data_IF_919384825867
#
_entry.id   IF_919384825867
#
_cell.length_a   1.000
_cell.length_b   1.000
_cell.length_c   1.000
_cell.angle_alpha   90.00
_cell.angle_beta   90.00
_cell.angle_gamma   90.00
#
_symmetry.space_group_name_H-M   'P 1'
#
loop_
_entity.id
_entity.type
_entity.pdbx_description
1 polymer ?
#
# COMPACT_ATOMS: atom_id res chain seq x y z
N UNK A 1 -7.25 -8.17 -9.92
CA UNK A 1 -8.51 -7.77 -10.01
C UNK A 1 -7.91 -6.31 -8.68
N UNK A 2 -8.69 -5.11 -9.58
CA UNK A 2 -8.53 -3.91 -8.72
C UNK A 2 -9.22 -4.10 -7.08
N UNK A 3 -9.38 -3.63 -6.06
CA UNK A 3 -9.94 -3.84 -5.10
C UNK A 3 -9.95 -2.85 -3.50
N UNK A 4 -10.35 -2.36 -2.94
CA UNK A 4 -10.44 -1.91 -2.10
C UNK A 4 -10.94 -2.79 -0.83
N UNK A 5 -10.49 -2.95 0.94
CA UNK A 5 -10.89 -3.54 1.35
C UNK A 5 -11.46 -2.29 2.61
N UNK A 6 -12.32 -2.69 3.39
CA UNK A 6 -12.85 -1.60 4.37
C UNK A 6 -13.27 -2.91 6.03
N UNK A 7 -12.47 -2.22 7.07
CA UNK A 7 -12.97 -3.30 8.29
C UNK A 7 -13.15 -2.00 9.38
N UNK A 8 -14.68 -2.60 10.31
CA UNK A 8 -15.13 -2.00 11.36
C UNK A 8 -13.25 -1.28 12.09
N UNK A 9 -13.60 0.06 12.39
CA UNK A 9 -12.74 0.41 13.34
C UNK A 9 -13.42 0.53 15.19
N UNK A 10 -12.71 -0.23 15.83
CA UNK A 10 -12.99 -0.71 17.15
C UNK A 10 -13.03 0.39 17.80
N UNK A 11 -12.40 1.70 17.73
CA UNK A 11 -13.11 2.51 18.34
C UNK A 11 -14.40 3.24 17.72
N UNK A 12 -15.11 3.05 16.97
CA UNK A 12 -16.95 3.15 16.42
C UNK A 12 -17.19 2.41 16.27
N UNK A 13 -16.99 0.99 16.87
CA UNK A 13 -18.31 0.25 16.94
C UNK A 13 -18.59 -0.12 18.18
N UNK A 14 -19.16 0.68 18.47
CA UNK A 14 -20.27 1.40 19.81
C UNK A 14 -21.05 -0.14 19.78
N UNK A 15 -22.04 -0.07 18.68
CA UNK A 15 -23.02 -1.62 18.51
C UNK A 15 -22.60 -2.71 18.71
N UNK A 16 -20.89 -3.36 18.82
CA UNK A 16 -20.31 -4.38 18.57
C UNK A 16 -20.87 -4.92 17.36
N UNK A 17 -20.60 -4.34 15.96
CA UNK A 17 -20.34 -4.92 14.83
C UNK A 17 -19.93 -5.95 13.76
N UNK A 18 -18.83 -5.41 14.56
CA UNK A 18 -17.65 -6.59 14.18
C UNK A 18 -17.77 -8.10 14.31
N UNK A 19 -18.02 -8.53 13.53
CA UNK A 19 -18.06 -10.46 13.40
C UNK A 19 -19.59 -10.96 13.25
N UNK A 20 -20.21 -10.11 12.66
CA UNK A 20 -21.94 -10.17 12.90
C UNK A 20 -22.25 -10.46 11.53
N UNK A 21 -22.90 -11.42 11.07
CA UNK A 21 -23.78 -11.55 9.66
C UNK A 21 -24.42 -10.71 9.47
N UNK A 22 -24.17 -10.72 8.15
CA UNK A 22 -25.76 -9.30 7.80
C UNK A 22 -26.93 -9.70 8.28
N UNK A 23 -27.18 -10.47 8.33
CA UNK A 23 -28.90 -10.87 8.95
C UNK A 23 -28.99 -10.88 10.56
N UNK A 24 -28.13 -10.47 11.19
CA UNK A 24 -28.38 -9.82 12.60
C UNK A 24 -27.62 -7.90 12.36
N UNK A 25 -27.74 -7.56 11.11
CA UNK A 25 -27.15 -6.19 11.39
C UNK A 25 -28.56 -5.40 10.58
N UNK A 26 -29.34 -4.09 11.25
CA UNK A 26 -30.17 -3.75 10.57
C UNK A 26 -29.71 -3.24 8.79
N UNK A 27 -28.48 -2.59 9.02
CA UNK A 27 -27.72 -1.46 8.10
C UNK A 27 -25.93 -1.56 8.10
N UNK A 28 -25.74 -1.82 6.98
CA UNK A 28 -24.03 -1.61 7.05
C UNK A 28 -23.82 0.03 6.95
N UNK A 29 -23.17 0.61 8.09
CA UNK A 29 -23.20 2.13 8.19
C UNK A 29 -21.45 2.12 7.84
N UNK A 30 -21.03 3.28 6.47
CA UNK A 30 -19.90 3.05 6.30
C UNK A 30 -18.99 3.79 7.77
N UNK A 31 -19.78 5.05 8.01
CA UNK A 31 -19.06 6.12 8.82
C UNK A 31 -18.02 5.46 10.12
N UNK A 32 -18.44 4.00 10.51
CA UNK A 32 -17.98 2.74 11.08
C UNK A 32 -16.43 2.36 10.30
N UNK A 33 -16.47 2.18 9.47
CA UNK A 33 -15.42 1.15 9.14
C UNK A 33 -14.04 2.24 8.40
N UNK A 34 -13.19 2.21 8.59
CA UNK A 34 -11.60 2.63 7.82
C UNK A 34 -10.89 1.55 7.18
N UNK A 35 -10.59 2.06 5.37
CA UNK A 35 -10.12 1.70 4.64
C UNK A 35 -8.77 0.75 5.23
N UNK A 36 -8.74 -0.41 4.93
CA UNK A 36 -7.10 -1.52 4.93
C UNK A 36 -6.17 -1.66 4.09
N UNK A 37 -6.71 -1.39 2.84
CA UNK A 37 -6.20 -2.15 1.30
C UNK A 37 -6.96 -1.08 0.78
N UNK A 38 -6.13 -0.65 -0.58
CA UNK A 38 -6.55 -0.32 -1.48
C UNK A 38 -5.14 -0.20 -3.08
N UNK A 39 -5.40 -1.58 -3.63
CA UNK A 39 -4.05 -1.43 -4.63
C UNK A 39 -4.93 -2.61 -5.90
N UNK A 40 -3.68 -3.43 -6.58
CA UNK A 40 -4.51 -4.44 -7.36
C UNK A 40 -3.73 -5.99 -6.44
N UNK A 41 -4.52 -7.06 -7.10
CA UNK A 41 -4.58 -7.98 -6.26
C UNK A 41 -4.43 -9.34 -7.32
N UNK A 42 -3.57 -10.02 -7.09
CA UNK A 42 -2.94 -11.15 -8.54
C UNK A 42 -4.41 -12.62 -7.33
N UNK A 43 -5.45 -12.27 -7.85
CA UNK A 43 -6.92 -13.08 -7.55
C UNK A 43 -7.88 -12.65 -8.42
N UNK A 44 -8.66 -13.64 -8.79
CA UNK A 44 -10.14 -13.67 -9.56
C UNK A 44 -11.20 -13.55 -9.08
N UNK A 45 -11.37 -13.96 -7.55
CA UNK A 45 -12.85 -13.62 -6.79
C UNK A 45 -12.36 -13.30 -5.60
N UNK A 46 -13.54 -12.95 -4.89
CA UNK A 46 -13.44 -12.63 -3.51
C UNK A 46 -12.54 -13.69 -2.25
N UNK A 47 -13.32 -14.89 -2.85
CA UNK A 47 -12.44 -16.19 -1.68
C UNK A 47 -11.60 -15.63 -1.99
N UNK A 48 -10.37 -15.82 -3.08
CA UNK A 48 -9.25 -15.67 -3.43
C UNK A 48 -8.80 -14.63 -2.68
N UNK A 49 -9.30 -13.27 -2.50
CA UNK A 49 -8.95 -12.23 -1.56
C UNK A 49 -8.85 -12.43 -0.30
N UNK A 50 -10.16 -13.44 0.41
CA UNK A 50 -10.17 -13.35 1.92
C UNK A 50 -8.91 -14.52 1.69
N UNK A 51 -8.34 -15.90 1.32
CA UNK A 51 -7.52 -16.49 1.41
C UNK A 51 -5.95 -15.83 1.26
N UNK A 52 -5.41 -14.85 0.20
CA UNK A 52 -4.55 -13.70 0.49
C UNK A 52 -4.74 -13.13 1.55
N UNK A 53 -5.53 -12.28 2.05
CA UNK A 53 -5.59 -10.91 3.50
C UNK A 53 -5.84 -12.36 4.92
N UNK A 54 -5.84 -13.27 4.84
CA UNK A 54 -5.58 -14.73 5.55
C UNK A 54 -4.46 -15.38 5.55
N UNK A 55 -3.66 -15.25 4.56
CA UNK A 55 -1.74 -15.56 4.00
C UNK A 55 -1.03 -15.28 5.62
N UNK A 56 0.22 -15.82 5.95
CA UNK A 56 1.10 -15.21 6.23
C UNK A 56 2.07 -14.32 6.09
N UNK A 57 2.33 -13.57 4.34
CA UNK A 57 2.89 -12.85 3.74
C UNK A 57 1.27 -12.47 2.76
N UNK A 58 0.37 -11.54 3.54
CA UNK A 58 -0.33 -10.72 2.91
C UNK A 58 0.15 -9.53 1.88
N UNK A 59 -0.45 -8.80 1.02
CA UNK A 59 -0.21 -7.35 0.15
C UNK A 59 0.80 -6.76 1.35
N UNK A 60 1.54 -5.91 0.82
CA UNK A 60 2.39 -5.02 1.59
C UNK A 60 1.32 -3.64 1.69
N UNK A 61 1.02 -3.20 1.03
CA UNK A 61 -0.45 -2.33 1.11
C UNK A 61 -1.45 -2.67 1.99
N UNK A 62 -1.32 -3.95 2.67
CA UNK A 62 -2.56 -4.49 3.53
C UNK A 62 -2.44 -3.95 4.67
N UNK A 63 -2.87 -2.89 5.27
CA UNK A 63 -2.62 -2.51 6.93
C UNK A 63 -3.81 -2.67 7.57
N UNK A 64 -4.49 -3.88 7.75
CA UNK A 64 -5.61 -4.75 8.28
C UNK A 64 -5.25 -5.58 9.41
N UNK A 65 -6.69 -6.42 9.97
CA UNK A 65 -6.57 -7.28 10.53
C UNK A 65 -6.76 -8.47 9.81
N UNK A 66 -6.70 -9.83 9.81
CA UNK A 66 -7.20 -10.96 9.17
C UNK A 66 -8.32 -11.17 8.36
N UNK A 67 -8.97 -11.15 7.63
CA UNK A 67 -10.08 -10.95 6.37
C UNK A 67 -11.08 -11.64 7.02
N UNK A 68 -12.25 -10.79 7.93
CA UNK A 68 -13.33 -11.57 8.74
C UNK A 68 -15.00 -11.39 8.23
N UNK A 69 -15.78 -11.55 9.21
CA UNK A 69 -16.91 -11.51 8.91
C UNK A 69 -17.04 -10.24 9.18
N UNK A 70 -17.93 -9.18 8.46
CA UNK A 70 -18.21 -7.57 8.59
C UNK A 70 -17.17 -7.08 7.58
N UNK A 71 -16.53 -7.55 7.09
CA UNK A 71 -15.41 -6.27 6.54
C UNK A 71 -16.00 -6.15 5.28
N UNK A 72 -15.93 -5.42 4.65
CA UNK A 72 -16.03 -4.73 3.17
C UNK A 72 -15.19 -4.99 2.59
N UNK A 73 -15.40 -5.40 0.74
CA UNK A 73 -14.62 -5.53 -0.07
C UNK A 73 -15.44 -4.51 -1.34
N UNK A 74 -14.75 -4.08 -2.04
CA UNK A 74 -15.03 -2.91 -2.97
C UNK A 74 -14.15 -2.66 -4.30
N UNK A 75 -15.08 -3.67 -5.01
CA UNK A 75 -14.49 -3.81 -6.78
C UNK A 75 -14.72 -3.39 -8.08
N UNK A 76 -14.39 -3.33 -8.91
CA UNK A 76 -15.44 -3.02 -10.69
C UNK A 76 -16.45 -3.52 -10.25
N UNK A 77 -17.08 -5.04 -9.93
CA UNK A 77 -18.50 -5.28 -9.73
C UNK A 77 -19.39 -4.75 -8.89
N UNK A 78 -19.37 -3.85 -7.79
CA UNK A 78 -19.54 -2.84 -6.26
C UNK A 78 -19.21 -4.03 -5.26
N UNK A 79 -19.84 -3.88 -3.64
CA UNK A 79 -19.37 -3.65 -2.87
C UNK A 79 -20.37 -4.96 -2.36
N UNK A 80 -19.49 -5.59 -1.02
CA UNK A 80 -19.56 -7.06 -0.82
C UNK A 80 -19.46 -6.87 0.41
N UNK A 81 -20.10 -7.70 1.31
CA UNK A 81 -19.75 -7.74 2.81
C UNK A 81 -19.30 -8.94 2.70
N UNK A 82 -18.48 -9.26 3.67
CA UNK A 82 -18.43 -10.55 4.03
C UNK A 82 -18.67 -11.26 5.06
N UNK A 83 -19.88 -12.40 4.35
CA UNK A 83 -20.42 -12.88 5.14
C UNK A 83 -20.40 -14.52 6.05
N UNK A 84 -21.11 -15.04 7.02
CA UNK A 84 -20.95 -16.31 7.61
C UNK A 84 -20.88 -17.21 5.94
N UNK A 85 -21.53 -17.13 5.30
CA UNK A 85 -21.60 -17.96 4.48
C UNK A 85 -21.29 -17.02 3.37
N UNK A 86 -19.39 -16.70 3.19
CA UNK A 86 -19.07 -16.16 1.43
C UNK A 86 -19.71 -14.96 1.39
N UNK A 87 -19.47 -13.77 0.18
CA UNK A 87 -19.96 -12.44 -0.18
C UNK A 87 -20.90 -12.75 -0.55
N UNK A 88 -21.55 -10.93 0.47
CA UNK A 88 -23.37 -10.76 -0.22
C UNK A 88 -23.11 -9.53 -0.93
N UNK A 89 -23.66 -8.92 -1.61
CA UNK A 89 -23.79 -7.64 -2.57
C UNK A 89 -24.26 -6.52 -1.78
N UNK A 90 -23.68 -5.77 -1.44
CA UNK A 90 -24.30 -4.24 -0.58
C UNK A 90 -24.79 -3.26 -1.26
N UNK A 91 -25.11 -2.34 -0.98
CA UNK A 91 -24.99 -0.68 -1.14
C UNK A 91 -23.79 -0.51 0.39
N UNK A 92 -22.98 0.28 0.06
CA UNK A 92 -21.45 0.99 0.45
C UNK A 92 -21.47 2.35 -0.03
N UNK A 93 -21.58 3.06 0.55
CA UNK A 93 -21.27 4.95 0.25
C UNK A 93 -19.44 5.07 0.59
N UNK A 94 -18.95 4.86 -0.24
CA UNK A 94 -17.12 5.10 0.47
C UNK A 94 -16.72 6.31 0.46
N UNK A 95 -17.90 7.50 0.21
CA UNK A 95 -17.41 8.61 0.79
C UNK A 95 -17.90 9.50 2.03
N UNK A 96 -18.32 8.30 3.08
CA UNK A 96 -18.82 8.23 4.32
C UNK A 96 -17.76 7.47 5.44
N UNK A 97 -17.08 6.96 4.69
CA UNK A 97 -15.37 6.75 5.28
C UNK A 97 -14.25 7.27 5.81
N UNK A 98 -14.10 7.72 7.05
CA UNK A 98 -12.78 8.45 7.15
C UNK A 98 -11.76 7.79 7.01
N UNK A 99 -11.54 8.72 6.02
CA UNK A 99 -9.58 8.37 5.61
C UNK A 99 -8.68 9.42 5.74
N UNK A 100 -9.19 10.54 6.63
CA UNK A 100 -8.34 11.66 7.09
C UNK A 100 -6.98 11.08 7.58
N UNK A 101 -6.41 10.00 8.51
CA UNK A 101 -5.52 9.30 8.74
C UNK A 101 -4.35 9.17 7.87
N UNK A 102 -4.98 8.87 6.24
CA UNK A 102 -4.73 8.36 4.90
C UNK A 102 -3.36 9.36 4.24
N UNK A 103 -2.63 9.00 3.78
CA UNK A 103 -2.07 10.11 2.41
C UNK A 103 -1.99 9.32 1.41
N UNK A 104 -2.56 9.86 0.03
CA UNK A 104 -1.96 9.49 -1.20
C UNK A 104 -0.74 9.55 -1.54
N UNK A 105 -0.26 8.30 -2.45
CA UNK A 105 1.19 7.91 -2.73
C UNK A 105 1.56 7.30 -3.60
N UNK A 106 2.39 7.26 -4.54
CA UNK A 106 2.60 6.48 -5.35
C UNK A 106 3.40 5.16 -4.98
N UNK A 107 2.73 3.77 -5.57
CA UNK A 107 3.80 2.93 -5.02
C UNK A 107 4.36 1.94 -6.35
N UNK A 108 5.63 1.87 -6.62
CA UNK A 108 6.21 1.80 -6.95
C UNK A 108 7.52 0.34 -6.61
N UNK A 109 6.90 -0.79 -7.41
CA UNK A 109 7.94 -2.26 -7.33
C UNK A 109 8.65 -2.45 -8.44
N UNK A 110 9.48 -3.39 -8.35
CA UNK A 110 10.40 -3.92 -9.14
C UNK A 110 9.80 -4.70 -9.90
N UNK A 111 10.33 -4.24 -11.68
CA UNK A 111 9.83 -5.01 -12.68
C UNK A 111 8.04 -4.87 -13.16
N UNK A 112 7.37 -3.89 -12.54
CA UNK A 112 5.71 -3.24 -12.60
C UNK A 112 5.66 -1.69 -12.44
N UNK A 113 4.56 -1.47 -13.20
CA UNK A 113 4.09 -0.21 -13.79
C UNK A 113 3.79 0.26 -12.00
N UNK A 114 4.17 2.05 -11.82
CA UNK A 114 3.35 2.80 -10.71
C UNK A 114 2.03 2.44 -10.56
N UNK A 115 1.64 2.52 -9.51
CA UNK A 115 0.31 2.96 -9.28
C UNK A 115 0.03 3.38 -7.86
N UNK A 116 -1.38 4.21 -7.95
CA UNK A 116 -1.57 5.17 -6.74
C UNK A 116 -2.44 4.48 -5.27
N UNK A 117 -2.25 4.48 -5.05
CA UNK A 117 -2.53 3.90 -3.32
C UNK A 117 -2.67 4.56 -2.54
N UNK A 118 -3.42 4.26 -1.71
CA UNK A 118 -3.46 5.40 -0.23
C UNK A 118 -3.47 4.69 1.10
N UNK A 119 -2.29 4.82 2.00
CA UNK A 119 -2.06 4.23 2.86
C UNK A 119 -2.10 5.26 4.10
N UNK A 120 -1.70 4.57 5.14
CA UNK A 120 -2.05 5.75 6.41
C UNK A 120 -0.86 6.03 6.84
N UNK A 121 -0.57 7.34 7.34
CA UNK A 121 0.28 8.06 7.35
C UNK A 121 1.20 8.23 8.74
N UNK A 122 1.66 6.94 8.61
CA UNK A 122 2.09 6.25 10.32
C UNK A 122 3.67 5.81 9.46
N UNK A 123 4.59 5.77 10.41
CA UNK A 123 5.73 5.29 10.10
C UNK A 123 6.34 3.43 10.24
N UNK A 124 5.16 2.71 11.04
CA UNK A 124 4.50 1.81 10.52
C UNK A 124 4.51 1.22 8.99
N UNK A 125 3.37 2.38 8.41
CA UNK A 125 2.47 1.68 7.13
C UNK A 125 3.74 1.85 6.54
N UNK A 126 4.52 3.06 6.35
CA UNK A 126 5.13 3.26 5.29
C UNK A 126 6.99 1.97 5.18
N UNK A 127 7.29 1.52 6.42
CA UNK A 127 7.92 0.40 6.93
C UNK A 127 7.91 -1.21 6.20
N UNK A 128 6.12 -1.59 6.64
CA UNK A 128 5.66 -2.49 6.10
C UNK A 128 5.66 -2.46 3.94
N UNK A 129 5.32 -1.24 3.73
CA UNK A 129 5.05 -1.18 2.68
C UNK A 129 6.10 -1.34 1.70
N UNK A 130 7.25 -0.98 2.17
CA UNK A 130 8.60 -0.78 1.76
C UNK A 130 9.39 -2.28 2.14
N UNK A 131 8.81 -2.78 3.22
CA UNK A 131 9.14 -4.26 3.67
C UNK A 131 10.97 -3.40 4.35
N UNK A 132 11.24 -2.81 5.33
CA UNK A 132 12.33 -2.59 5.69
C UNK A 132 12.03 -1.03 6.68
N UNK A 133 13.28 -0.64 7.39
CA UNK A 133 13.49 0.46 7.78
C UNK A 133 13.46 1.26 6.59
N UNK A 134 12.93 2.70 6.94
CA UNK A 134 12.83 3.67 5.89
C UNK A 134 13.55 4.66 5.89
N UNK A 135 14.02 5.35 4.73
CA UNK A 135 15.05 6.56 4.14
C UNK A 135 14.30 6.97 3.27
N UNK A 136 14.93 8.20 3.26
CA UNK A 136 13.90 9.17 2.36
C UNK A 136 15.29 9.60 1.40
N UNK A 137 14.48 9.97 -0.14
CA UNK A 137 15.62 10.43 -1.04
C UNK A 137 15.04 11.43 -1.31
N UNK A 138 15.23 12.72 -1.11
CA UNK A 138 14.74 14.26 -1.42
C UNK A 138 14.71 14.35 -3.04
N UNK A 139 13.43 14.73 -3.53
CA UNK A 139 13.56 14.98 -5.08
C UNK A 139 13.62 16.85 -4.96
N UNK A 140 14.07 17.21 -6.27
CA UNK A 140 14.14 18.64 -5.98
C UNK A 140 12.81 19.84 -5.86
N UNK A 141 11.78 19.23 -5.85
CA UNK A 141 10.22 19.38 -5.76
C UNK A 141 10.05 18.60 -3.99
N UNK A 142 9.04 19.06 -3.35
CA UNK A 142 8.23 18.83 -1.73
C UNK A 142 7.96 17.55 -2.35
N UNK A 143 8.53 16.55 -2.36
CA UNK A 143 8.22 15.23 -2.40
C UNK A 143 9.46 14.48 -1.92
N UNK A 144 9.68 13.48 -1.97
CA UNK A 144 10.78 12.11 -1.60
C UNK A 144 10.18 10.90 -1.78
N UNK A 145 10.77 10.03 -2.32
CA UNK A 145 10.60 8.47 -2.37
C UNK A 145 11.16 8.04 -0.97
N UNK A 146 10.20 7.03 -0.46
CA UNK A 146 10.63 6.27 0.81
C UNK A 146 11.13 4.83 0.05
N UNK A 147 12.13 4.67 0.76
CA UNK A 147 12.61 3.03 0.37
C UNK A 147 12.96 3.03 1.59
N UNK A 148 13.18 1.01 1.66
CA UNK A 148 14.09 0.00 2.68
C UNK A 148 15.59 0.75 2.53
N UNK A 149 16.26 1.02 3.43
CA UNK A 149 17.51 1.44 3.33
C UNK A 149 18.28 0.65 3.60
N UNK A 150 18.12 -0.83 3.91
CA UNK A 150 18.74 -1.67 3.57
C UNK A 150 18.54 -3.24 2.29
N UNK A 151 17.62 -2.45 1.52
CA UNK A 151 17.02 -2.48 0.89
C UNK A 151 18.43 -3.72 -0.59
N UNK A 152 19.73 -2.76 -0.65
CA UNK A 152 20.75 -3.74 -1.21
C UNK A 152 21.74 -4.50 -0.37
N UNK A 153 21.85 -3.97 0.96
CA UNK A 153 22.14 -5.43 1.68
C UNK A 153 21.22 -6.63 1.86
N UNK A 154 20.29 -6.53 1.85
CA UNK A 154 19.05 -7.62 1.22
C UNK A 154 18.83 -8.33 0.00
N UNK A 155 19.52 -7.52 -0.31
CA UNK A 155 19.32 -8.20 -2.24
C UNK A 155 18.44 -8.12 -2.70
N UNK A 156 17.81 -7.00 -2.81
CA UNK A 156 16.38 -7.08 -3.14
C UNK A 156 16.36 -6.45 -4.77
N UNK A 157 15.98 -6.81 -5.48
CA UNK A 157 15.72 -6.56 -6.97
C UNK A 157 15.93 -5.06 -6.61
N UNK A 158 16.39 -4.29 -7.89
CA UNK A 158 16.89 -3.14 -8.63
C UNK A 158 16.05 -2.51 -8.89
N UNK A 159 14.89 -1.53 -8.35
CA UNK A 159 13.54 -1.27 -9.29
C UNK A 159 13.64 0.02 -10.19
N UNK A 160 14.26 1.09 -9.76
CA UNK A 160 14.75 2.34 -10.82
C UNK A 160 16.15 3.13 -10.53
N UNK A 161 16.51 3.76 -12.13
CA UNK A 161 17.37 4.63 -11.81
C UNK A 161 17.43 6.08 -11.07
N UNK A 162 18.07 6.79 -9.90
CA UNK A 162 18.35 7.92 -9.47
C UNK A 162 18.16 9.17 -10.58
N UNK A 163 18.17 10.21 -10.33
CA UNK A 163 18.84 11.59 -11.34
C UNK A 163 19.99 11.74 -10.87
N UNK A 164 20.51 11.20 -9.83
CA UNK A 164 21.36 11.61 -9.18
C UNK A 164 22.70 10.96 -9.34
N UNK A 165 22.19 9.54 -10.23
CA UNK A 165 22.64 9.00 -9.99
C UNK A 165 22.36 7.47 -9.25
N UNK A 166 22.98 6.40 -9.44
CA UNK A 166 22.32 5.27 -8.45
C UNK A 166 21.34 4.41 -8.80
N UNK A 167 21.29 3.00 -7.75
CA UNK A 167 19.55 2.27 -7.94
C UNK A 167 19.07 2.71 -6.89
N UNK A 168 17.70 2.71 -6.62
CA UNK A 168 16.75 2.08 -6.08
C UNK A 168 16.11 0.63 -6.26
N UNK A 169 16.90 0.38 -5.09
CA UNK A 169 16.19 -1.34 -4.76
C UNK A 169 14.84 -2.11 -3.68
N UNK A 170 14.33 -2.81 -4.17
CA UNK A 170 12.80 -2.94 -3.32
C UNK A 170 11.87 -2.19 -4.03
N UNK A 171 10.72 -2.07 -3.28
CA UNK A 171 9.72 -1.74 -3.31
C UNK A 171 9.54 -0.02 -3.06
N UNK A 172 9.26 0.97 -3.21
CA UNK A 172 9.48 2.24 -2.73
C UNK A 172 8.22 3.06 -3.24
N UNK A 173 7.86 3.56 -2.34
CA UNK A 173 6.83 4.88 -2.11
C UNK A 173 7.36 6.26 -2.84
N UNK A 174 6.45 6.92 -3.31
CA UNK A 174 7.00 8.35 -3.67
C UNK A 174 5.59 9.30 -2.41
N UNK A 175 6.32 10.46 -1.81
CA UNK A 175 5.13 10.71 -0.91
C UNK A 175 5.32 12.34 -1.15
N UNK A 176 4.30 13.38 -0.93
CA UNK A 176 4.30 14.69 -0.28
C UNK A 176 5.05 14.68 0.78
N UNK A 177 5.82 16.32 0.42
CA UNK A 177 6.45 16.47 1.92
C UNK A 177 5.61 18.36 2.36
N UNK A 178 5.82 18.73 3.64
CA UNK A 178 5.44 19.26 4.70
C UNK A 178 6.21 19.97 5.27
N UNK A 179 6.42 20.73 6.03
CA UNK A 179 7.40 20.86 7.39
C UNK A 179 7.43 20.48 8.12
N UNK A 180 5.77 19.71 8.45
CA UNK A 180 5.64 18.96 9.72
C UNK A 180 6.01 17.00 9.63
N UNK A 181 6.10 16.44 7.97
CA UNK A 181 5.91 15.43 7.58
C UNK A 181 5.76 15.22 6.30
N UNK A 182 5.34 14.52 6.01
CA UNK A 182 4.46 13.91 4.52
C UNK A 182 3.07 13.91 4.49
N UNK A 183 2.73 13.94 2.96
CA UNK A 183 1.45 14.87 2.45
C UNK A 183 1.12 14.07 1.88
N UNK A 184 -0.21 14.07 1.12
CA UNK A 184 -0.91 13.66 0.04
C UNK A 184 -0.07 14.05 -1.47
N UNK A 185 -0.35 13.19 -2.30
CA UNK A 185 0.41 13.54 -3.62
C UNK A 185 -0.37 14.42 -4.08
N UNK A 186 -0.44 15.47 -5.28
CA UNK A 186 -1.22 16.22 -5.76
C UNK A 186 -1.45 15.48 -6.91
N UNK A 187 -2.36 15.90 -7.73
CA UNK A 187 -2.79 15.29 -9.35
C UNK A 187 -1.17 15.25 -10.45
N UNK A 188 -1.17 16.38 -10.16
CA UNK A 188 0.48 17.05 -10.68
C UNK A 188 1.29 15.95 -10.70
N UNK A 189 1.31 15.82 -9.38
CA UNK A 189 2.63 15.33 -8.89
C UNK A 189 2.57 13.69 -8.85
N UNK A 190 0.97 13.25 -9.30
CA UNK A 190 0.99 11.97 -9.46
C UNK A 190 1.47 11.82 -11.15
N UNK A 191 0.62 12.61 -12.16
CA UNK A 191 1.01 12.30 -13.07
C UNK A 191 2.37 11.95 -13.43
N UNK A 192 3.09 13.68 -13.40
CA UNK A 192 4.73 13.63 -13.37
C UNK A 192 5.33 12.28 -13.08
N UNK A 193 4.92 11.33 -11.95
CA UNK A 193 5.57 10.41 -11.12
C UNK A 193 5.24 8.87 -11.62
N UNK A 194 4.09 9.10 -12.34
CA UNK A 194 3.78 8.28 -13.04
C UNK A 194 4.38 8.05 -14.28
N UNK A 195 4.03 8.99 -15.08
CA UNK A 195 5.15 8.81 -16.12
C UNK A 195 6.82 8.77 -16.03
N UNK A 196 7.48 9.15 -15.13
CA UNK A 196 8.44 9.19 -14.26
C UNK A 196 9.01 7.89 -14.23
N UNK A 197 8.34 7.06 -13.53
CA UNK A 197 8.52 5.57 -13.52
C UNK A 197 7.94 4.70 -14.28
N UNK A 198 6.61 4.88 -15.33
CA UNK A 198 6.20 3.82 -16.20
C UNK A 198 7.14 2.57 -16.64
N UNK A 199 8.47 2.92 -17.17
CA UNK A 199 9.59 2.18 -17.68
C UNK A 199 10.06 1.57 -16.32
N UNK A 200 9.67 -0.33 -15.93
CA UNK A 200 10.23 -0.52 -14.64
C UNK A 200 11.68 -1.15 -15.69
N UNK A 201 12.77 -0.81 -15.84
CA UNK A 201 14.30 -1.30 -16.10
C UNK A 201 14.47 -2.62 -15.61
N UNK A 202 14.95 -3.52 -16.51
CA UNK A 202 15.62 -4.77 -16.47
C UNK A 202 16.86 -4.29 -15.53
N UNK A 203 17.05 -4.65 -13.64
CA UNK A 203 18.15 -4.06 -13.46
C UNK A 203 18.77 -5.12 -12.98
N UNK A 204 20.06 -5.85 -12.97
CA UNK A 204 20.89 -6.80 -12.63
C UNK A 204 21.17 -6.73 -11.48
N UNK A 205 20.87 -7.90 -10.40
CA UNK A 205 22.06 -8.27 -9.26
C UNK A 205 23.13 -7.40 -9.08
N UNK A 206 23.80 -7.79 -10.09
CA UNK A 206 25.45 -7.49 -10.12
C UNK A 206 25.17 -5.88 -10.22
N UNK A 207 24.30 -4.84 -10.62
CA UNK A 207 24.33 -3.34 -10.58
C UNK A 207 23.94 -3.06 -9.41
N UNK A 208 23.03 -3.77 -9.02
CA UNK A 208 22.28 -3.37 -7.82
C UNK A 208 23.41 -2.94 -6.84
N UNK A 209 23.92 -4.36 -6.71
CA UNK A 209 25.28 -4.86 -5.43
C UNK A 209 26.76 -3.78 -5.72
N UNK A 210 26.89 -3.50 -6.94
CA UNK A 210 27.84 -1.91 -7.19
C UNK A 210 27.07 -1.06 -6.95
N UNK A 211 26.29 -0.74 -6.86
CA UNK A 211 25.43 0.59 -6.51
C UNK A 211 25.65 0.54 -4.99
N UNK A 212 26.28 0.12 -4.27
CA UNK A 212 25.97 -0.47 -2.70
C UNK A 212 27.07 1.23 -2.06
N UNK A 213 27.88 1.16 -2.89
CA UNK A 213 28.76 2.59 -2.71
C UNK A 213 30.01 2.05 -1.48
N UNK A 214 30.14 0.68 -0.96
CA UNK A 214 31.16 0.46 -0.14
C UNK A 214 32.03 -0.01 -0.49
N UNK A 215 33.37 0.69 -1.35
CA UNK A 215 34.53 0.14 -1.53
C UNK A 215 35.09 -0.85 -0.15
N UNK A 216 34.76 -1.95 -0.11
CA UNK A 216 35.88 -2.82 0.71
C UNK A 216 37.15 -2.21 0.30
N UNK A 217 37.24 -1.73 1.32
CA UNK A 217 39.06 -1.18 1.77
C UNK A 217 39.39 -2.81 2.10
N UNK A 218 39.92 -3.48 1.60
CA UNK A 218 40.85 -4.81 1.68
C UNK A 218 42.03 -3.32 3.08
N UNK A 219 41.46 -4.47 4.29
CA UNK A 219 42.86 -3.75 4.99
C UNK A 219 43.68 -4.54 4.41
N UNK A 220 44.99 -4.25 4.19
CA UNK A 220 46.55 -4.76 3.54
C UNK A 220 46.87 -4.79 5.23
#
# INVERSE_FOLDING_TARGET
MRMKLYQIDPKKDDMRLKYRGLKEIDEVDPGIYKKVFDAEVDVKHLEGAFSLFNSVDPHPLYFGNAMTVSDVAVTDQGAFYCDIAGFKPIRFDESKVDTSENIRVLFVQPHEKPYVAEIPDTLQAKQQAVGGYIEFVYNQDDTALVGDEEAKIKCKDGNRYLDGGGIIAGDFLVVGLTEEGCRSLTDEEIEKYMDKYEEAPDISPEETEADVGFAFIECM
#
